data_IF_330670034942
#
_entry.id   IF_330670034942
#
_cell.length_a   1.000
_cell.length_b   1.000
_cell.length_c   1.000
_cell.angle_alpha   90.00
_cell.angle_beta   90.00
_cell.angle_gamma   90.00
#
_symmetry.space_group_name_H-M   'P 1'
#
loop_
_entity.id
_entity.type
_entity.pdbx_description
1 polymer ?
#
# COMPACT_ATOMS: atom_id res chain seq x y z
N UNK A 1 -33.04 -4.01 2.52
CA UNK A 1 -31.95 -2.79 2.18
C UNK A 1 -31.36 -2.55 3.16
N UNK A 2 -29.97 -3.51 2.88
CA UNK A 2 -28.88 -3.20 3.56
C UNK A 2 -27.81 -2.04 3.31
N UNK A 3 -28.04 -0.92 3.91
CA UNK A 3 -26.94 0.37 3.02
C UNK A 3 -25.67 -0.03 3.75
N UNK A 4 -24.68 -0.30 2.77
CA UNK A 4 -23.32 -0.47 2.88
C UNK A 4 -22.36 0.63 2.58
N UNK A 5 -21.41 0.98 4.05
CA UNK A 5 -21.15 2.10 3.98
C UNK A 5 -19.91 2.47 2.70
N UNK A 6 -20.46 4.00 2.18
CA UNK A 6 -19.44 4.32 0.75
C UNK A 6 -17.91 4.65 1.70
N UNK A 7 -16.83 3.67 0.70
CA UNK A 7 -15.84 4.47 0.86
C UNK A 7 -15.37 5.45 0.27
N UNK A 8 -15.79 6.63 1.06
CA UNK A 8 -15.57 8.22 0.18
C UNK A 8 -13.92 8.74 0.39
N UNK A 9 -13.17 8.50 -0.15
CA UNK A 9 -11.54 9.07 -0.01
C UNK A 9 -11.32 10.00 -1.02
N UNK A 10 -10.92 11.44 -0.30
CA UNK A 10 -10.61 12.63 -0.67
C UNK A 10 -9.43 12.99 -0.86
N UNK A 11 -8.59 13.29 -1.80
CA UNK A 11 -7.09 13.61 -1.80
C UNK A 11 -6.87 14.77 -0.49
N UNK A 12 -7.96 15.43 -0.04
CA UNK A 12 -8.14 16.58 1.20
C UNK A 12 -7.88 15.71 2.43
N UNK A 13 -8.35 14.36 2.60
CA UNK A 13 -8.04 13.72 3.80
C UNK A 13 -7.11 13.21 4.19
N UNK A 14 -6.77 12.63 2.92
CA UNK A 14 -4.92 12.37 3.23
C UNK A 14 -3.96 13.02 3.43
N UNK A 15 -3.84 14.15 2.63
CA UNK A 15 -3.31 15.39 3.54
C UNK A 15 -3.48 16.10 4.75
N UNK A 16 -4.49 15.99 5.44
CA UNK A 16 -5.20 16.17 6.53
C UNK A 16 -5.03 15.48 7.27
N UNK A 17 -4.94 14.13 6.95
CA UNK A 17 -4.31 12.73 7.90
C UNK A 17 -3.09 13.42 8.00
N UNK A 18 -2.25 12.85 7.32
CA UNK A 18 -0.91 13.14 7.24
C UNK A 18 -0.08 14.33 7.84
N UNK A 19 -0.66 15.40 7.83
CA UNK A 19 -0.52 16.24 8.50
C UNK A 19 -0.67 16.36 9.96
N UNK A 20 -1.69 16.02 10.16
CA UNK A 20 -2.28 15.58 12.16
C UNK A 20 -1.38 14.44 12.40
N UNK A 21 -0.82 13.35 11.52
CA UNK A 21 0.06 12.29 11.99
C UNK A 21 1.42 13.24 12.14
N UNK A 22 1.58 14.03 11.39
CA UNK A 22 3.14 14.69 11.47
C UNK A 22 2.92 15.77 12.96
N UNK A 23 2.01 16.65 12.99
CA UNK A 23 2.22 17.18 14.12
C UNK A 23 1.95 16.28 15.47
N UNK A 24 1.09 15.20 15.84
CA UNK A 24 1.23 14.41 16.60
C UNK A 24 2.35 14.02 17.06
N UNK A 25 3.47 13.62 16.20
CA UNK A 25 4.73 13.37 16.49
C UNK A 25 5.69 14.20 17.00
N UNK A 26 5.20 15.98 16.57
CA UNK A 26 5.92 16.87 17.72
C UNK A 26 5.48 16.86 19.24
N UNK A 27 4.42 16.20 19.31
CA UNK A 27 4.19 16.22 20.66
C UNK A 27 4.64 15.24 21.94
N UNK A 28 5.50 15.92 22.53
CA UNK A 28 5.81 14.69 23.74
C UNK A 28 4.70 13.88 24.55
N UNK A 29 4.50 12.94 24.27
CA UNK A 29 4.02 11.83 24.93
C UNK A 29 2.85 10.93 24.30
N UNK A 30 2.53 10.72 23.59
CA UNK A 30 0.81 9.97 22.67
C UNK A 30 1.40 9.05 21.60
N UNK A 31 2.68 8.89 20.75
CA UNK A 31 2.83 8.17 20.22
C UNK A 31 3.70 6.60 20.49
N UNK A 32 3.45 5.69 21.25
CA UNK A 32 4.28 4.50 20.32
C UNK A 32 4.83 3.99 19.55
N UNK A 33 4.90 4.83 18.43
CA UNK A 33 5.09 4.55 17.10
C UNK A 33 6.08 5.05 16.33
N UNK A 34 6.47 6.26 17.35
CA UNK A 34 7.66 6.90 16.93
C UNK A 34 8.64 6.42 17.87
N UNK A 35 9.65 5.31 17.15
CA UNK A 35 11.29 5.55 17.69
C UNK A 35 12.28 6.72 17.50
N UNK A 36 12.32 7.39 18.88
CA UNK A 36 12.86 8.45 18.57
C UNK A 36 14.43 7.97 17.83
N UNK A 37 14.55 6.90 17.44
CA UNK A 37 16.04 6.91 17.29
C UNK A 37 15.55 6.58 14.93
N UNK A 38 14.47 6.37 14.89
CA UNK A 38 14.62 6.21 13.39
C UNK A 38 14.88 7.60 12.45
N UNK A 39 15.52 7.65 11.36
CA UNK A 39 15.73 8.42 10.00
C UNK A 39 14.52 9.34 10.04
N UNK A 40 14.32 10.30 9.91
CA UNK A 40 13.55 11.33 9.08
C UNK A 40 12.23 10.22 8.21
N UNK A 41 13.27 9.95 7.43
CA UNK A 41 13.16 9.07 6.31
C UNK A 41 12.21 7.76 6.38
N UNK A 42 12.48 6.84 7.84
CA UNK A 42 12.10 5.74 7.74
C UNK A 42 10.51 5.97 8.91
N UNK A 43 10.55 7.09 8.82
CA UNK A 43 9.17 7.50 9.78
C UNK A 43 7.98 7.64 8.62
N UNK A 44 8.44 8.89 7.79
CA UNK A 44 7.35 8.58 6.37
C UNK A 44 7.18 7.51 5.88
N UNK A 45 8.02 5.88 6.02
CA UNK A 45 8.27 4.78 5.64
C UNK A 45 6.41 4.33 6.20
N UNK A 46 6.65 4.21 7.54
CA UNK A 46 5.34 4.49 8.35
C UNK A 46 4.02 4.98 8.44
N UNK A 47 4.14 6.53 8.79
CA UNK A 47 3.21 7.72 8.36
C UNK A 47 2.10 7.20 7.19
N UNK A 48 2.71 7.41 5.84
CA UNK A 48 2.23 7.12 4.63
C UNK A 48 1.05 6.55 4.20
N UNK A 49 1.52 4.73 4.84
CA UNK A 49 0.71 3.87 4.78
C UNK A 49 -0.59 4.18 5.71
N UNK A 50 -0.24 4.82 6.51
CA UNK A 50 -1.00 4.87 7.91
C UNK A 50 -1.99 6.33 7.33
N UNK A 51 -1.52 7.10 6.56
CA UNK A 51 -2.43 8.24 6.10
C UNK A 51 -3.57 7.57 5.22
N UNK A 52 -2.73 6.55 4.21
CA UNK A 52 -4.00 6.21 3.42
C UNK A 52 -4.89 5.28 3.80
N UNK A 53 -4.98 4.62 5.03
CA UNK A 53 -5.45 3.48 5.80
C UNK A 53 -6.91 4.40 6.08
N UNK A 54 -5.93 5.73 7.10
CA UNK A 54 -6.94 6.58 7.76
C UNK A 54 -8.39 7.13 6.93
N UNK A 55 -7.64 7.16 5.22
CA UNK A 55 -8.32 8.04 4.76
C UNK A 55 -9.46 7.33 4.07
N UNK A 56 -9.45 6.27 4.49
CA UNK A 56 -10.02 4.82 3.80
C UNK A 56 -9.60 4.38 2.28
N UNK A 57 -7.97 4.58 2.18
CA UNK A 57 -7.77 4.24 0.74
C UNK A 57 -6.84 3.10 1.39
N UNK A 58 -7.04 1.57 1.01
CA UNK A 58 -6.69 0.61 1.54
C UNK A 58 -5.16 0.41 0.79
N UNK A 59 -4.02 0.48 0.53
CA UNK A 59 -3.43 0.04 -0.36
C UNK A 59 -3.10 -1.16 -0.26
N UNK A 60 -2.32 -1.54 -1.80
CA UNK A 60 -1.34 -3.02 -1.67
C UNK A 60 -0.59 -2.65 -2.61
N UNK A 61 0.84 -3.71 -3.28
CA UNK A 61 1.06 -4.45 -3.83
C UNK A 61 0.87 -5.20 -4.57
N UNK A 62 0.29 -4.83 -5.96
CA UNK A 62 -0.21 -6.09 -7.20
C UNK A 62 1.33 -6.46 -7.83
N UNK A 63 1.31 -7.42 -7.55
CA UNK A 63 2.21 -8.64 -8.73
C UNK A 63 1.57 -8.66 -9.70
N UNK A 64 2.68 -8.06 -10.96
CA UNK A 64 2.16 -8.21 -12.10
C UNK A 64 1.98 -9.43 -13.29
N UNK A 65 3.13 -10.02 -12.52
CA UNK A 65 3.25 -11.94 -12.90
C UNK A 65 3.67 -11.81 -13.99
N UNK A 66 4.99 -10.51 -14.45
CA UNK A 66 5.41 -10.26 -15.65
C UNK A 66 6.68 -9.76 -15.07
N UNK A 67 8.14 -9.94 -16.12
CA UNK A 67 9.11 -9.26 -15.40
C UNK A 67 9.10 -7.69 -16.00
N UNK A 68 10.21 -6.59 -14.96
CA UNK A 68 10.31 -5.58 -15.58
C UNK A 68 10.43 -5.26 -16.74
N UNK A 69 9.60 -3.94 -17.59
CA UNK A 69 10.09 -3.75 -18.87
C UNK A 69 9.58 -4.16 -19.35
N UNK A 70 8.33 -5.33 -19.64
CA UNK A 70 7.27 -5.30 -19.71
C UNK A 70 6.45 -4.17 -20.74
N UNK A 71 6.16 -4.17 -21.80
CA UNK A 71 5.77 -2.91 -22.64
C UNK A 71 4.05 -3.33 -22.23
N UNK A 72 3.34 -2.40 -22.19
CA UNK A 72 2.24 -2.44 -21.85
C UNK A 72 0.92 -3.99 -21.46
N UNK A 73 1.52 -4.07 -20.49
CA UNK A 73 1.33 -5.70 -19.80
C UNK A 73 -0.30 -5.32 -19.16
N UNK A 74 -1.25 -6.07 -19.63
CA UNK A 74 -2.26 -5.86 -20.10
C UNK A 74 -2.68 -6.48 -18.87
N UNK A 75 -3.87 -5.91 -17.72
CA UNK A 75 -3.83 -6.15 -16.27
C UNK A 75 -5.54 -5.26 -16.26
N UNK A 76 -6.32 -7.01 -16.18
CA UNK A 76 -7.82 -6.48 -16.40
C UNK A 76 -8.67 -5.41 -14.83
N UNK A 77 -7.71 -5.01 -14.21
CA UNK A 77 -8.46 -4.40 -12.96
C UNK A 77 -7.24 -2.81 -12.86
N UNK A 78 -6.43 -2.54 -14.05
CA UNK A 78 -5.20 -1.35 -13.49
C UNK A 78 -5.70 -0.68 -15.56
N UNK A 79 -5.83 0.08 -14.92
CA UNK A 79 -5.81 1.47 -16.09
C UNK A 79 -4.80 1.52 -16.55
N UNK A 80 -4.05 2.12 -17.95
CA UNK A 80 -2.57 2.55 -17.95
C UNK A 80 -1.87 3.90 -17.29
N UNK A 81 -2.76 4.67 -17.36
CA UNK A 81 -2.41 5.99 -16.73
C UNK A 81 -2.08 6.37 -14.97
N UNK A 82 -2.72 5.05 -14.53
CA UNK A 82 -2.56 4.44 -13.10
C UNK A 82 -1.35 3.60 -12.80
N UNK A 83 -1.71 2.39 -14.02
CA UNK A 83 0.53 1.91 -13.78
C UNK A 83 1.03 2.61 -13.79
N UNK A 84 1.17 3.56 -15.12
CA UNK A 84 2.17 4.49 -15.72
C UNK A 84 2.81 4.98 -14.23
N UNK A 85 2.19 5.28 -13.13
CA UNK A 85 2.33 5.91 -12.20
C UNK A 85 2.41 5.28 -10.68
N UNK A 86 2.45 4.14 -11.07
CA UNK A 86 2.27 3.33 -9.75
C UNK A 86 3.18 2.18 -9.67
N UNK A 87 3.97 2.09 -10.36
CA UNK A 87 5.31 0.67 -11.22
C UNK A 87 6.38 1.01 -9.85
N UNK A 88 7.00 0.15 -9.84
CA UNK A 88 8.07 -0.34 -9.66
C UNK A 88 8.68 -1.91 -10.09
N UNK A 89 10.16 -1.90 -9.80
CA UNK A 89 10.66 -3.21 -9.90
C UNK A 89 11.73 -3.87 -9.38
N UNK A 90 11.24 -4.02 -7.85
CA UNK A 90 11.81 -4.90 -6.89
C UNK A 90 12.11 -6.25 -7.85
N UNK A 91 13.73 -6.53 -8.22
CA UNK A 91 14.58 -8.22 -8.67
C UNK A 91 13.83 -8.79 -10.04
N UNK A 92 14.02 -7.30 -10.85
CA UNK A 92 13.36 -7.55 -11.91
C UNK A 92 12.11 -8.02 -12.46
N UNK A 93 10.70 -8.10 -11.37
CA UNK A 93 9.74 -8.51 -11.54
C UNK A 93 8.68 -7.62 -11.57
N UNK A 94 7.86 -7.07 -12.10
CA UNK A 94 6.81 -5.83 -11.72
C UNK A 94 5.58 -5.66 -11.07
N UNK A 95 5.73 -4.78 -10.71
CA UNK A 95 4.73 -4.36 -9.52
C UNK A 95 3.96 -3.30 -9.57
N UNK A 96 2.56 -3.07 -9.03
CA UNK A 96 2.25 -2.17 -8.75
C UNK A 96 1.85 -1.24 -7.30
N UNK A 97 2.04 -0.04 -6.59
CA UNK A 97 1.40 -0.10 -5.05
C UNK A 97 0.14 1.30 -5.99
N UNK A 98 -1.01 0.33 -5.31
CA UNK A 98 -2.37 0.51 -5.74
C UNK A 98 -3.23 0.53 -4.15
N UNK A 99 -4.60 1.23 -4.77
CA UNK A 99 -5.38 1.41 -3.63
C UNK A 99 -6.67 0.54 -4.34
N UNK A 100 -7.93 0.38 -3.16
CA UNK A 100 -8.91 -0.05 -3.59
C UNK A 100 -10.22 1.43 -3.51
N UNK A 101 -10.55 2.01 -3.88
CA UNK A 101 -11.63 3.22 -4.11
C UNK A 101 -12.61 2.84 -4.67
N UNK A 102 -13.93 3.52 -3.50
CA UNK A 102 -15.17 3.23 -3.89
C UNK A 102 -15.78 1.82 -3.53
N UNK A 103 -16.41 1.03 -4.60
CA UNK A 103 -17.26 -0.46 -4.82
C UNK A 103 -16.40 -0.79 -5.99
N UNK A 104 -16.26 -2.45 -5.10
CA UNK A 104 -15.77 -3.01 -6.15
C UNK A 104 -16.25 -2.95 -7.84
N UNK A 105 -17.69 -3.24 -8.05
CA UNK A 105 -18.19 -3.24 -9.35
C UNK A 105 -19.43 -2.12 -9.23
N UNK A 106 -19.80 -1.59 -10.49
CA UNK A 106 -20.70 -0.93 -10.59
C UNK A 106 -21.62 -1.99 -11.52
N UNK A 107 -23.14 -2.33 -10.51
CA UNK A 107 -23.74 -2.83 -11.30
C UNK A 107 -25.16 -1.86 -11.53
N UNK A 108 -25.69 -2.50 -12.61
CA UNK A 108 -27.15 -1.85 -13.46
C UNK A 108 -28.01 -2.93 -12.95
N UNK A 109 -29.54 -2.34 -12.56
CA UNK A 109 -30.41 -2.83 -12.29
C UNK A 109 -31.48 -3.17 -13.02
N UNK A 110 -31.60 -4.48 -13.13
CA UNK A 110 -33.18 -4.24 -14.27
C UNK A 110 -32.97 -6.48 -14.43
N UNK A 111 -33.42 -6.55 -15.73
CA UNK A 111 -33.72 -7.53 -15.70
C UNK A 111 -32.64 -8.94 -16.38
N UNK A 112 -31.76 -7.81 -17.16
CA UNK A 112 -30.37 -8.33 -17.52
C UNK A 112 -29.22 -7.58 -16.89
N UNK A 113 -29.26 -7.76 -15.84
CA UNK A 113 -28.04 -6.90 -14.97
C UNK A 113 -26.85 -7.13 -14.75
N UNK A 114 -25.89 -6.21 -15.76
CA UNK A 114 -24.64 -6.81 -15.47
C UNK A 114 -23.50 -5.80 -14.74
N UNK A 115 -22.76 -6.52 -13.89
CA UNK A 115 -21.76 -6.05 -13.22
C UNK A 115 -20.45 -5.15 -13.87
N UNK A 116 -20.09 -4.49 -14.02
CA UNK A 116 -18.36 -3.66 -14.66
C UNK A 116 -17.41 -3.53 -12.86
N UNK A 117 -16.73 -4.71 -13.29
CA UNK A 117 -15.86 -4.15 -12.35
C UNK A 117 -15.16 -2.83 -12.25
N UNK A 118 -14.59 -2.71 -11.05
CA UNK A 118 -14.11 -1.09 -11.05
C UNK A 118 -12.62 -1.14 -11.23
N UNK A 119 -11.91 -0.48 -11.57
CA UNK A 119 -10.43 -0.52 -12.13
C UNK A 119 -9.95 0.23 -10.62
N UNK A 120 -8.72 -0.67 -10.24
CA UNK A 120 -7.56 -0.17 -9.07
C UNK A 120 -7.09 1.58 -8.95
N UNK A 121 -7.43 2.18 -8.04
CA UNK A 121 -6.59 3.60 -8.38
C UNK A 121 -5.58 3.68 -7.51
N UNK A 122 -4.42 4.57 -8.22
CA UNK A 122 -3.44 5.55 -7.76
C UNK A 122 -3.83 6.09 -5.86
N UNK A 123 -2.85 5.47 -5.09
CA UNK A 123 -2.98 6.36 -4.05
C UNK A 123 -2.47 7.83 -3.84
N UNK A 124 -3.78 8.53 -3.26
CA UNK A 124 -3.28 9.61 -3.28
C UNK A 124 -1.98 10.26 -2.58
N UNK A 125 -1.50 11.31 -3.71
CA UNK A 125 -0.46 12.00 -3.52
C UNK A 125 1.11 11.00 -3.38
N UNK A 126 1.09 9.93 -4.51
CA UNK A 126 1.71 9.08 -5.23
C UNK A 126 3.01 10.34 -5.62
N UNK A 127 2.44 11.50 -6.90
CA UNK A 127 3.68 12.21 -7.73
C UNK A 127 4.37 13.15 -6.72
N UNK A 128 3.97 12.69 -4.76
CA UNK A 128 4.67 13.14 -4.23
C UNK A 128 5.78 12.27 -3.65
N UNK A 129 6.08 11.55 -3.82
CA UNK A 129 7.02 10.40 -3.77
C UNK A 129 7.98 10.19 -4.82
N UNK A 130 8.78 11.46 -4.51
CA UNK A 130 9.79 11.33 -5.94
C UNK A 130 11.27 12.01 -4.97
N UNK A 131 11.43 11.89 -4.02
CA UNK A 131 12.24 12.18 -3.03
C UNK A 131 12.22 13.34 -2.74
N UNK A 132 11.63 14.37 -3.12
CA UNK A 132 11.75 15.87 -3.04
C UNK A 132 10.93 16.41 -1.87
N UNK A 133 9.89 15.63 -1.09
CA UNK A 133 8.74 15.39 -0.48
C UNK A 133 9.11 14.53 0.99
N UNK A 134 8.95 14.64 1.92
CA UNK A 134 8.78 14.06 3.21
C UNK A 134 9.62 13.22 3.33
N UNK A 135 11.00 14.01 3.45
CA UNK A 135 12.20 12.98 4.35
C UNK A 135 12.25 12.10 3.02
N UNK A 136 12.34 12.85 1.84
CA UNK A 136 13.14 11.83 0.81
C UNK A 136 12.88 10.18 0.02
N UNK A 137 11.45 9.87 0.48
CA UNK A 137 10.76 8.58 0.21
C UNK A 137 10.39 8.98 -1.00
N UNK A 138 10.63 7.76 -1.94
CA UNK A 138 10.17 7.54 -3.28
C UNK A 138 9.43 6.08 -3.05
N UNK A 139 8.27 6.47 -4.23
CA UNK A 139 7.57 5.34 -5.00
C UNK A 139 7.84 3.72 -4.26
N UNK A 140 9.69 3.45 -5.26
CA UNK A 140 10.36 2.18 -4.94
C UNK A 140 11.03 2.05 -3.67
N UNK A 141 10.73 2.70 -2.88
CA UNK A 141 10.88 2.64 -1.55
C UNK A 141 9.45 1.75 -0.89
N UNK A 142 8.26 2.28 -0.97
CA UNK A 142 7.70 1.61 -0.52
C UNK A 142 6.98 0.30 -1.37
N UNK A 143 7.64 0.01 -2.52
CA UNK A 143 7.42 -1.44 -3.09
C UNK A 143 8.33 -2.01 -2.96
N UNK A 144 9.70 -2.36 -3.10
CA UNK A 144 10.77 -2.76 -2.47
C UNK A 144 10.75 -2.98 -1.35
N UNK A 145 10.39 -2.38 -0.49
CA UNK A 145 10.36 -2.37 1.03
C UNK A 145 9.00 -3.41 1.43
N UNK A 146 8.10 -3.28 1.29
CA UNK A 146 6.81 -3.89 1.05
C UNK A 146 6.90 -5.98 0.43
N UNK A 147 7.57 -5.58 -0.66
CA UNK A 147 7.97 -6.86 -0.95
C UNK A 147 8.92 -7.75 -0.53
N UNK A 148 9.82 -7.18 0.03
CA UNK A 148 11.65 -7.82 0.97
C UNK A 148 10.90 -8.14 2.35
N UNK A 149 9.71 -7.23 2.59
CA UNK A 149 8.93 -7.88 3.85
C UNK A 149 8.05 -8.88 3.65
N UNK A 150 7.74 -9.29 2.45
CA UNK A 150 6.62 -10.28 2.56
C UNK A 150 7.60 -11.17 1.97
N UNK A 151 8.70 -11.25 1.44
CA UNK A 151 9.38 -12.48 0.89
C UNK A 151 10.27 -12.77 2.51
N UNK A 152 10.93 -11.90 3.13
CA UNK A 152 11.30 -11.74 4.26
C UNK A 152 10.31 -13.08 5.26
N UNK A 153 9.35 -12.83 5.02
CA UNK A 153 7.78 -13.49 5.91
C UNK A 153 7.66 -15.00 5.28
N UNK A 154 8.09 -15.98 4.45
CA UNK A 154 7.88 -17.19 4.12
C UNK A 154 6.99 -16.37 2.96
N UNK A 155 7.16 -15.65 2.47
CA UNK A 155 6.19 -15.31 0.60
C UNK A 155 4.49 -15.36 1.52
N UNK A 156 4.28 -14.36 2.94
CA UNK A 156 2.91 -14.08 3.74
C UNK A 156 3.13 -12.60 3.99
N UNK A 157 1.78 -12.44 3.76
CA UNK A 157 1.58 -11.13 4.37
C UNK A 157 1.36 -10.53 6.16
N UNK A 158 1.50 -9.76 6.69
CA UNK A 158 1.72 -9.79 7.91
C UNK A 158 2.93 -9.93 9.02
N UNK A 159 3.91 -9.31 7.89
CA UNK A 159 5.18 -9.27 9.11
C UNK A 159 5.19 -8.54 10.24
N UNK A 160 6.31 -8.94 11.06
CA UNK A 160 6.39 -8.26 12.14
C UNK A 160 7.19 -7.03 11.41
N UNK A 161 7.05 -5.95 12.41
CA UNK A 161 7.64 -4.43 12.00
C UNK A 161 9.01 -4.55 12.33
N UNK A 162 10.03 -4.03 11.70
CA UNK A 162 11.42 -3.97 11.90
C UNK A 162 11.83 -3.67 13.13
N UNK A 163 12.35 -4.57 14.21
CA UNK A 163 13.07 -3.55 15.75
C UNK A 163 14.38 -3.89 15.32
N UNK A 164 14.91 -2.06 15.30
CA UNK A 164 16.29 -1.74 15.29
C UNK A 164 17.16 -2.12 16.78
N UNK A 165 16.85 -2.83 17.33
CA UNK A 165 17.49 -3.59 18.77
C UNK A 165 17.69 -4.83 18.29
N UNK A 166 17.27 -5.78 17.48
CA UNK A 166 17.88 -6.86 16.38
C UNK A 166 18.49 -6.65 15.93
N UNK A 167 19.86 -7.27 15.67
CA UNK A 167 21.15 -7.43 15.34
C UNK A 167 21.35 -7.31 13.62
N UNK A 168 20.49 -8.46 13.79
CA UNK A 168 20.14 -9.02 12.20
C UNK A 168 19.37 -7.37 11.39
N UNK A 169 18.18 -7.34 11.92
CA UNK A 169 17.53 -5.86 11.67
C UNK A 169 18.19 -4.95 11.50
N UNK A 170 19.22 -4.10 12.10
CA UNK A 170 19.79 -2.97 12.57
C UNK A 170 20.79 -3.09 11.37
N UNK A 171 21.89 -4.20 10.97
CA UNK A 171 22.19 -4.18 9.71
C UNK A 171 21.46 -4.41 8.25
N UNK A 172 20.49 -5.17 8.21
CA UNK A 172 19.39 -4.64 7.18
C UNK A 172 18.84 -3.33 7.32
N UNK A 173 18.59 -2.45 8.33
CA UNK A 173 18.06 -1.67 8.23
C UNK A 173 19.11 0.09 7.74
N UNK A 174 20.70 -0.40 8.23
CA UNK A 174 21.92 0.01 7.70
C UNK A 174 21.91 0.26 6.17
N UNK A 175 21.73 -1.22 5.62
CA UNK A 175 21.92 -1.39 4.51
C UNK A 175 20.88 -1.01 3.38
N UNK A 176 19.61 -0.95 3.73
CA UNK A 176 18.59 -1.00 3.00
C UNK A 176 17.74 0.12 3.49
N UNK A 177 17.93 0.66 4.60
CA UNK A 177 16.99 1.92 5.07
C UNK A 177 15.40 1.97 4.76
N UNK A 178 14.88 2.27 4.28
CA UNK A 178 13.24 1.84 3.81
C UNK A 178 12.99 0.97 3.47
N UNK A 179 13.59 -0.04 2.25
CA UNK A 179 13.76 -1.06 1.65
C UNK A 179 13.62 -2.29 2.95
N UNK A 180 14.30 -1.96 3.98
CA UNK A 180 14.45 -2.70 5.00
C UNK A 180 13.13 -3.80 5.20
N UNK A 181 13.29 -5.26 5.14
CA UNK A 181 11.78 -6.03 5.58
C UNK A 181 11.40 -5.57 7.12
N UNK A 182 10.20 -5.59 7.43
CA UNK A 182 9.75 -4.89 8.30
C UNK A 182 9.65 -3.18 8.78
N UNK A 183 9.94 -2.51 7.35
CA UNK A 183 9.82 -0.79 7.38
C UNK A 183 8.59 -0.56 6.94
N UNK A 184 8.42 -1.07 5.74
CA UNK A 184 6.70 -1.14 5.02
C UNK A 184 6.08 -2.36 5.13
N UNK A 185 4.69 -1.62 5.47
CA UNK A 185 3.77 -2.19 6.37
C UNK A 185 2.06 -2.37 5.40
N UNK A 186 2.48 -2.14 4.07
CA UNK A 186 1.71 -2.81 3.14
C UNK A 186 1.75 -3.99 2.14
N UNK A 187 0.45 -4.73 2.37
CA UNK A 187 0.22 -6.38 1.95
C UNK A 187 0.91 -6.54 0.70
N UNK A 188 0.93 -7.52 -0.35
CA UNK A 188 1.36 -7.80 -1.13
C UNK A 188 0.13 -8.87 -2.16
N UNK A 189 -0.72 -8.71 -3.17
CA UNK A 189 -1.00 -9.78 -3.32
C UNK A 189 -0.55 -9.98 -5.27
N UNK A 190 -0.74 -11.29 -5.00
CA UNK A 190 -0.46 -11.89 -6.50
C UNK A 190 -1.23 -12.76 -7.05
N UNK A 191 -1.40 -12.63 -8.16
CA UNK A 191 -2.83 -12.59 -8.87
C UNK A 191 -3.67 -14.01 -9.70
N UNK A 192 -2.84 -15.13 -9.49
CA UNK A 192 -3.38 -16.18 -9.99
C UNK A 192 -4.27 -16.86 -8.89
N UNK A 193 -3.67 -17.36 -7.89
CA UNK A 193 -5.10 -18.75 -7.41
C UNK A 193 -6.41 -18.05 -6.17
N UNK A 194 -6.07 -16.30 -6.13
CA UNK A 194 -6.58 -15.57 -5.57
C UNK A 194 -8.02 -15.39 -6.04
N UNK A 195 -8.14 -15.35 -7.14
CA UNK A 195 -9.52 -14.76 -8.03
C UNK A 195 -10.75 -15.41 -7.89
N UNK A 196 -10.95 -16.80 -6.77
CA UNK A 196 -12.19 -17.61 -6.73
C UNK A 196 -12.89 -16.47 -6.31
N UNK A 197 -13.77 -16.33 -7.07
CA UNK A 197 -15.33 -16.39 -6.82
C UNK A 197 -15.80 -15.42 -5.64
N UNK A 198 -15.51 -14.13 -5.59
CA UNK A 198 -15.78 -13.39 -4.58
C UNK A 198 -16.85 -12.21 -4.80
N UNK A 199 -18.19 -12.01 -5.20
CA UNK A 199 -18.90 -11.03 -5.40
C UNK A 199 -18.84 -9.70 -4.32
N UNK A 200 -17.74 -9.86 -3.58
CA UNK A 200 -17.61 -8.99 -2.41
C UNK A 200 -16.25 -8.48 -2.54
N UNK A 201 -15.42 -8.81 -3.05
CA UNK A 201 -13.88 -8.59 -3.47
C UNK A 201 -13.72 -7.04 -3.87
N UNK A 202 -13.14 -6.37 -2.94
CA UNK A 202 -12.58 -6.56 -1.74
C UNK A 202 -13.76 -5.09 -0.41
N UNK A 203 -14.94 -6.33 -0.58
CA UNK A 203 -15.64 -5.88 0.88
C UNK A 203 -15.73 -7.07 1.68
N UNK A 204 -14.50 -8.08 1.44
CA UNK A 204 -13.80 -8.80 2.80
C UNK A 204 -13.15 -8.09 3.63
N UNK A 205 -13.71 -7.36 4.70
CA UNK A 205 -12.65 -6.85 5.50
C UNK A 205 -11.09 -7.17 6.23
N UNK A 206 -10.41 -6.16 5.77
CA UNK A 206 -8.75 -6.50 6.18
C UNK A 206 -8.80 -6.83 7.72
N UNK A 207 -9.79 -6.73 8.24
CA UNK A 207 -10.14 -7.20 9.77
C UNK A 207 -9.77 -8.85 9.93
N UNK A 208 -10.48 -9.49 8.98
CA UNK A 208 -9.11 -11.22 8.83
C UNK A 208 -8.03 -11.66 8.74
N UNK A 209 -7.54 -10.09 7.93
CA UNK A 209 -5.86 -9.87 7.77
C UNK A 209 -5.59 -9.20 9.07
N UNK A 210 -5.30 -9.70 9.68
CA UNK A 210 -4.70 -9.31 11.52
C UNK A 210 -3.71 -8.85 10.94
N UNK A 211 -3.43 -7.79 11.34
CA UNK A 211 -2.31 -6.74 11.16
C UNK A 211 -1.88 -7.08 13.10
N UNK A 212 -0.26 -7.26 13.06
CA UNK A 212 0.08 -7.05 14.30
C UNK A 212 0.03 -5.65 14.57
#
# INVERSE_FOLDING_TARGET
MVLRPKCTATVEKFNATLQQLQQRRQQPGTLAIANPRLPRESSFAHLIPSAWQLSSQKPFILDAGVPCGTVDPTNEYLEKDVADKTWACPSNELYYLVVLKGTAATCTTGREGFCKHNYYSAPAGIDKLDGKLWGGVKLDDFVVGGVNGYHANGDKNGWKLADPNDSKTASSLFDMGIRSPGVVGIPNWIDEERFGSHENYPCVPLDVVVPP
#
